data_IF_221703942807
#
_entry.id   IF_221703942807
#
_cell.length_a   1.000
_cell.length_b   1.000
_cell.length_c   1.000
_cell.angle_alpha   90.00
_cell.angle_beta   90.00
_cell.angle_gamma   90.00
#
_symmetry.space_group_name_H-M   'P 1'
#
loop_
_entity.id
_entity.type
_entity.pdbx_description
1 polymer ?
#
# COMPACT_ATOMS: atom_id res chain seq x y z
N UNK A 1 39.07 -22.72 46.19
CA UNK A 1 38.01 -23.05 45.58
C UNK A 1 38.92 -24.43 45.11
N UNK A 2 38.86 -25.44 45.49
CA UNK A 2 39.20 -26.71 44.75
C UNK A 2 38.70 -27.23 43.17
N UNK A 3 39.62 -26.86 42.41
CA UNK A 3 38.85 -27.31 40.97
C UNK A 3 39.34 -28.64 41.21
N UNK A 4 38.04 -29.80 41.22
CA UNK A 4 38.02 -30.81 40.62
C UNK A 4 38.58 -30.97 39.30
N UNK A 5 39.33 -31.84 38.85
CA UNK A 5 39.68 -32.41 37.49
C UNK A 5 38.31 -32.58 36.55
N UNK A 6 37.28 -33.09 37.33
CA UNK A 6 35.75 -33.18 36.12
C UNK A 6 35.23 -31.83 36.18
N UNK A 7 35.16 -30.95 36.73
CA UNK A 7 34.89 -29.40 36.75
C UNK A 7 35.60 -28.59 35.77
N UNK A 8 36.74 -28.58 35.24
CA UNK A 8 37.90 -28.47 33.99
C UNK A 8 37.64 -28.91 33.00
N UNK A 9 36.84 -30.21 32.77
CA UNK A 9 36.57 -31.06 31.91
C UNK A 9 35.27 -30.51 31.23
N UNK A 10 34.62 -30.61 32.02
CA UNK A 10 33.13 -29.33 31.70
C UNK A 10 33.10 -28.54 31.39
N UNK A 11 33.59 -27.43 31.81
CA UNK A 11 34.41 -26.09 31.01
C UNK A 11 34.62 -26.36 30.23
N UNK A 12 35.78 -26.92 29.78
CA UNK A 12 36.80 -27.02 28.19
C UNK A 12 35.34 -27.23 27.31
N UNK A 13 34.81 -28.50 27.84
CA UNK A 13 33.87 -29.00 27.13
C UNK A 13 32.44 -28.11 26.46
N UNK A 14 32.10 -27.31 27.33
CA UNK A 14 30.99 -26.33 27.00
C UNK A 14 31.41 -24.99 26.08
N UNK A 15 32.68 -24.58 26.86
CA UNK A 15 33.75 -23.75 25.39
C UNK A 15 34.04 -24.42 24.52
N UNK A 16 34.13 -25.56 23.99
CA UNK A 16 34.55 -26.42 22.80
C UNK A 16 32.91 -26.50 21.99
N UNK A 17 31.63 -26.25 22.70
CA UNK A 17 30.47 -26.40 21.84
C UNK A 17 30.08 -24.96 21.79
N UNK A 18 30.08 -24.28 22.59
CA UNK A 18 29.85 -22.84 22.61
C UNK A 18 30.67 -22.32 21.52
N UNK A 19 32.00 -22.87 21.34
CA UNK A 19 32.83 -21.98 19.90
C UNK A 19 32.35 -22.71 18.77
N UNK A 20 31.77 -24.26 18.85
CA UNK A 20 31.40 -24.85 17.11
C UNK A 20 30.14 -23.87 17.25
N UNK A 21 28.97 -23.54 18.05
CA UNK A 21 27.81 -23.12 17.31
C UNK A 21 27.98 -21.29 16.87
N UNK A 22 28.81 -20.75 17.65
CA UNK A 22 29.14 -19.60 17.28
C UNK A 22 30.24 -19.53 15.91
N UNK A 23 30.85 -21.11 15.34
CA UNK A 23 30.94 -20.83 13.83
C UNK A 23 30.23 -21.23 13.21
N UNK A 24 29.14 -22.00 13.33
CA UNK A 24 27.91 -22.37 12.25
C UNK A 24 27.71 -21.11 11.99
N UNK A 25 26.88 -20.19 13.09
CA UNK A 25 25.99 -19.01 13.03
C UNK A 25 27.18 -17.53 11.83
N UNK A 26 28.24 -17.71 12.09
CA UNK A 26 28.83 -17.16 11.14
C UNK A 26 29.43 -17.72 9.91
N UNK A 27 28.75 -18.66 9.49
CA UNK A 27 28.94 -19.13 8.23
C UNK A 27 27.69 -19.45 7.10
N UNK A 28 26.81 -18.82 8.26
CA UNK A 28 25.29 -18.26 7.50
C UNK A 28 25.94 -16.98 7.01
N UNK A 29 26.54 -16.82 5.66
CA UNK A 29 26.54 -15.43 4.80
C UNK A 29 25.37 -15.67 4.45
N UNK A 30 24.73 -14.36 4.41
CA UNK A 30 23.86 -13.79 3.49
C UNK A 30 23.67 -14.52 1.89
N UNK A 31 22.52 -15.60 2.14
CA UNK A 31 21.85 -15.80 0.79
C UNK A 31 20.24 -15.30 0.81
N UNK A 32 20.46 -13.79 0.65
CA UNK A 32 19.06 -13.16 0.63
C UNK A 32 18.68 -13.62 -0.95
N UNK A 33 17.71 -14.75 -1.04
CA UNK A 33 17.24 -14.85 -2.43
C UNK A 33 15.59 -14.89 -1.74
N UNK A 34 15.12 -14.05 -1.68
CA UNK A 34 13.92 -13.85 -1.37
C UNK A 34 12.90 -14.29 -2.87
N UNK A 35 11.99 -15.31 -2.22
CA UNK A 35 11.49 -16.18 -3.23
C UNK A 35 10.71 -15.00 -3.99
N UNK A 36 11.57 -14.41 -5.24
CA UNK A 36 9.96 -13.69 -6.23
C UNK A 36 8.77 -14.51 -6.93
N UNK A 37 8.28 -14.73 -6.06
CA UNK A 37 6.77 -15.26 -7.19
C UNK A 37 6.27 -14.40 -7.87
N UNK A 38 6.95 -14.42 -9.39
CA UNK A 38 6.54 -13.56 -10.17
C UNK A 38 5.02 -14.38 -10.82
N UNK A 39 4.37 -13.99 -10.17
CA UNK A 39 2.91 -14.74 -10.65
C UNK A 39 2.90 -14.02 -12.53
N UNK A 40 3.50 -14.65 -13.03
CA UNK A 40 3.55 -14.16 -14.34
C UNK A 40 1.66 -14.58 -14.87
N UNK A 41 0.27 -13.58 -14.14
CA UNK A 41 -0.48 -13.42 -14.75
C UNK A 41 -0.32 -13.27 -16.61
N UNK A 42 0.04 -13.89 -17.51
CA UNK A 42 -0.01 -13.08 -19.00
C UNK A 42 -1.82 -12.97 -19.25
N UNK A 43 -1.61 -11.54 -19.04
CA UNK A 43 -3.33 -11.29 -19.26
C UNK A 43 -2.45 -10.62 -20.78
N UNK A 44 -3.51 -11.60 -21.99
CA UNK A 44 -3.38 -11.66 -23.42
C UNK A 44 -4.74 -10.62 -23.62
N UNK A 45 -4.25 -9.52 -23.37
CA UNK A 45 -5.43 -8.49 -23.94
C UNK A 45 -5.26 -8.21 -25.73
N UNK A 46 -5.87 -9.07 -26.16
CA UNK A 46 -6.17 -8.71 -27.54
C UNK A 46 -7.09 -7.65 -28.01
N UNK A 47 -6.29 -6.68 -28.02
CA UNK A 47 -7.12 -5.47 -28.31
C UNK A 47 -7.18 -5.49 -29.80
N UNK A 48 -8.64 -5.43 -29.98
CA UNK A 48 -9.15 -5.61 -31.15
C UNK A 48 -9.52 -3.88 -31.17
N UNK A 49 -8.70 -3.15 -31.87
CA UNK A 49 -9.11 -1.68 -32.00
C UNK A 49 -11.11 -1.68 -32.97
N UNK A 50 -11.65 -0.94 -32.16
CA UNK A 50 -12.86 -0.81 -32.74
C UNK A 50 -12.64 0.03 -33.96
N UNK A 51 -13.55 -0.46 -34.77
CA UNK A 51 -13.54 0.51 -35.79
C UNK A 51 -13.56 2.11 -36.16
N UNK A 52 -12.70 2.85 -36.55
CA UNK A 52 -13.77 4.30 -36.42
C UNK A 52 -14.47 5.14 -36.30
N UNK A 53 -15.19 5.55 -35.46
CA UNK A 53 -16.45 5.87 -35.34
C UNK A 53 -16.12 7.34 -35.90
N UNK A 54 -16.70 7.29 -37.22
CA UNK A 54 -16.71 8.75 -37.75
C UNK A 54 -17.76 9.67 -37.14
N UNK A 55 -17.55 10.06 -36.00
CA UNK A 55 -18.98 11.31 -35.26
C UNK A 55 -18.59 12.23 -36.09
N UNK A 56 -20.02 12.85 -36.94
CA UNK A 56 -19.98 13.39 -37.94
C UNK A 56 -21.02 14.94 -36.86
N UNK A 57 -19.79 15.67 -36.35
CA UNK A 57 -20.69 16.68 -35.68
C UNK A 57 -21.78 17.36 -36.43
N UNK A 58 -23.15 17.75 -35.40
CA UNK A 58 -24.17 18.16 -36.39
C UNK A 58 -23.47 19.81 -36.40
N UNK A 59 -24.26 20.02 -37.75
CA UNK A 59 -23.33 21.66 -38.11
C UNK A 59 -23.98 22.83 -37.76
N UNK A 60 -22.98 23.08 -36.53
CA UNK A 60 -23.66 24.17 -35.83
C UNK A 60 -24.14 25.69 -36.47
N UNK A 61 -25.76 25.81 -36.75
CA UNK A 61 -25.88 26.85 -37.02
C UNK A 61 -25.41 28.42 -36.82
N UNK A 62 -24.34 28.91 -37.58
CA UNK A 62 -23.91 29.81 -37.28
C UNK A 62 -25.18 31.27 -36.77
N UNK A 63 -25.29 31.41 -35.39
CA UNK A 63 -26.26 32.70 -35.07
C UNK A 63 -26.05 33.78 -35.61
N UNK A 64 -27.49 34.33 -36.10
CA UNK A 64 -27.23 35.63 -37.01
C UNK A 64 -27.11 36.88 -36.19
N UNK A 65 -25.98 37.73 -36.50
CA UNK A 65 -26.15 38.78 -35.43
C UNK A 65 -27.37 39.66 -35.03
N UNK A 66 -26.93 39.46 -33.55
CA UNK A 66 -28.10 40.70 -32.88
C UNK A 66 -27.30 41.51 -32.59
N UNK A 67 -28.10 42.72 -33.23
CA UNK A 67 -27.92 44.39 -32.62
C UNK A 67 -28.55 44.57 -31.09
N UNK A 68 -27.60 44.36 -29.99
CA UNK A 68 -27.65 45.12 -28.30
C UNK A 68 -27.73 46.25 -28.88
N UNK A 69 -28.75 47.23 -27.90
CA UNK A 69 -28.64 48.28 -27.72
C UNK A 69 -28.47 48.62 -26.45
N UNK A 70 -27.39 48.94 -25.81
CA UNK A 70 -26.74 48.93 -24.67
C UNK A 70 -26.79 50.79 -24.05
N UNK A 71 -27.74 50.56 -23.11
CA UNK A 71 -28.25 52.03 -22.61
C UNK A 71 -26.85 52.50 -22.08
N UNK A 72 -26.24 53.80 -22.69
CA UNK A 72 -24.98 54.23 -22.32
C UNK A 72 -24.96 55.06 -20.71
N UNK A 73 -26.19 55.06 -20.30
CA UNK A 73 -26.50 56.36 -19.49
C UNK A 73 -26.15 55.58 -18.27
N UNK A 74 -26.02 54.61 -17.78
CA UNK A 74 -25.40 54.14 -16.21
C UNK A 74 -24.14 53.14 -16.21
N UNK A 75 -23.82 53.05 -17.26
CA UNK A 75 -22.03 52.50 -16.84
C UNK A 75 -21.24 52.98 -17.20
N UNK A 76 -20.76 54.17 -16.59
CA UNK A 76 -19.66 54.99 -16.97
C UNK A 76 -18.65 53.99 -16.32
N UNK A 77 -18.01 53.07 -16.98
CA UNK A 77 -16.23 52.48 -16.43
C UNK A 77 -15.21 53.65 -17.44
N UNK A 78 -15.12 53.85 -15.51
CA UNK A 78 -13.42 54.69 -15.66
C UNK A 78 -12.41 53.89 -16.50
N UNK A 79 -12.50 54.18 -17.87
CA UNK A 79 -11.49 53.77 -18.61
C UNK A 79 -10.22 54.39 -18.23
N UNK A 80 -9.20 53.76 -17.67
CA UNK A 80 -7.90 54.43 -17.53
C UNK A 80 -7.25 54.76 -18.81
N UNK A 81 -6.55 55.75 -18.57
CA UNK A 81 -6.05 56.49 -19.73
C UNK A 81 -5.21 55.56 -20.32
N UNK A 82 -5.21 54.90 -21.16
CA UNK A 82 -4.41 53.90 -21.67
C UNK A 82 -3.84 54.62 -22.76
N UNK A 83 -2.32 54.74 -22.99
CA UNK A 83 -1.39 55.11 -24.17
C UNK A 83 -1.52 54.34 -25.51
N UNK A 84 -2.67 54.97 -26.28
CA UNK A 84 -2.80 53.77 -27.62
C UNK A 84 -1.93 54.10 -28.13
N UNK A 85 -0.43 55.07 -28.38
CA UNK A 85 -0.16 55.85 -29.47
C UNK A 85 1.07 54.47 -29.73
N UNK A 86 1.47 53.03 -29.37
CA UNK A 86 2.27 52.16 -29.17
C UNK A 86 1.42 50.52 -29.65
N UNK A 87 -0.09 51.02 -29.19
CA UNK A 87 -1.24 49.83 -29.50
C UNK A 87 -1.41 49.75 -30.70
N UNK A 88 -1.06 48.57 -31.44
CA UNK A 88 -2.41 48.44 -32.33
C UNK A 88 -3.39 47.58 -32.12
N UNK A 89 -4.68 48.01 -33.07
CA UNK A 89 -6.03 47.76 -32.34
C UNK A 89 -5.96 46.27 -33.05
N UNK A 90 -6.59 45.50 -32.00
CA UNK A 90 -6.35 43.73 -32.27
C UNK A 90 -8.43 43.59 -32.06
N UNK A 91 -9.00 42.28 -32.37
CA UNK A 91 -9.95 41.84 -31.95
C UNK A 91 -9.79 41.06 -31.03
N UNK A 92 -10.68 40.37 -30.24
CA UNK A 92 -10.50 39.12 -29.64
C UNK A 92 -11.65 38.46 -29.69
N UNK A 93 -11.54 37.23 -30.44
CA UNK A 93 -12.91 36.42 -30.21
C UNK A 93 -12.32 34.76 -29.01
N UNK A 94 -13.78 34.82 -28.01
CA UNK A 94 -13.62 33.98 -27.17
C UNK A 94 -14.65 33.01 -27.12
N UNK A 95 -14.41 31.35 -27.20
CA UNK A 95 -15.57 31.11 -27.77
C UNK A 95 -15.28 29.71 -26.36
N UNK A 96 -16.39 29.05 -26.00
CA UNK A 96 -15.95 27.75 -25.13
C UNK A 96 -17.04 26.60 -26.05
N UNK A 97 -16.39 25.13 -26.08
CA UNK A 97 -17.16 24.40 -26.67
C UNK A 97 -17.55 23.58 -25.61
N UNK A 98 -18.66 22.95 -25.40
CA UNK A 98 -19.05 22.05 -24.50
C UNK A 98 -19.10 20.71 -24.48
N UNK A 99 -18.46 19.77 -23.85
CA UNK A 99 -18.77 18.19 -24.19
C UNK A 99 -19.28 17.00 -23.11
N UNK A 100 -19.67 16.26 -22.98
CA UNK A 100 -20.11 15.45 -22.08
C UNK A 100 -18.22 15.47 -20.98
N UNK A 101 -17.33 15.07 -21.89
CA UNK A 101 -16.26 14.46 -21.09
C UNK A 101 -15.20 16.61 -20.65
N UNK A 102 -15.47 17.00 -21.42
CA UNK A 102 -14.41 18.05 -21.47
C UNK A 102 -15.41 19.43 -22.00
N UNK A 103 -14.68 20.48 -21.40
CA UNK A 103 -14.91 21.95 -22.04
C UNK A 103 -13.89 22.09 -22.38
N UNK A 104 -13.51 23.19 -23.88
CA UNK A 104 -12.56 23.39 -24.22
C UNK A 104 -12.80 25.13 -24.70
N UNK A 105 -11.68 26.12 -24.27
CA UNK A 105 -11.82 27.35 -23.88
C UNK A 105 -10.84 27.55 -25.40
N UNK A 106 -11.08 28.61 -26.15
CA UNK A 106 -10.78 29.01 -27.19
C UNK A 106 -10.46 30.63 -27.13
N UNK A 107 -9.64 30.88 -27.25
CA UNK A 107 -9.16 32.75 -27.35
C UNK A 107 -7.96 32.91 -28.37
N UNK A 108 -8.41 33.61 -28.84
CA UNK A 108 -7.40 34.62 -30.22
C UNK A 108 -7.92 36.19 -30.75
N UNK A 109 -6.69 36.90 -30.55
CA UNK A 109 -6.31 37.76 -31.02
C UNK A 109 -5.81 37.80 -32.52
N UNK A 110 -6.74 38.67 -33.23
CA UNK A 110 -6.40 38.67 -34.82
C UNK A 110 -6.57 40.22 -35.05
N UNK A 111 -6.00 40.70 -36.17
CA UNK A 111 -5.35 42.07 -36.63
C UNK A 111 -5.06 41.88 -38.22
N UNK A 112 -6.44 41.21 -39.25
CA UNK A 112 -5.74 40.82 -40.59
C UNK A 112 -5.38 39.61 -40.22
N UNK A 113 -4.39 38.90 -39.55
CA UNK A 113 -3.81 38.38 -39.68
C UNK A 113 -4.08 37.75 -37.69
N UNK A 114 -3.62 36.29 -37.65
CA UNK A 114 -3.62 35.53 -36.47
C UNK A 114 -2.08 35.90 -35.68
N UNK A 115 -2.48 36.89 -34.29
CA UNK A 115 -1.62 37.36 -33.92
C UNK A 115 -1.17 36.27 -32.84
N UNK A 116 -2.56 35.79 -32.01
CA UNK A 116 -2.21 35.46 -31.11
C UNK A 116 -3.46 34.31 -30.82
N UNK A 117 -3.14 32.66 -30.02
CA UNK A 117 -4.43 31.69 -30.23
C UNK A 117 -3.46 31.32 -28.93
N UNK A 118 -4.51 30.93 -28.26
CA UNK A 118 -4.68 29.98 -27.04
C UNK A 118 -5.75 29.16 -26.85
N UNK A 119 -5.64 28.08 -26.63
CA UNK A 119 -6.62 26.62 -26.67
C UNK A 119 -6.43 26.32 -25.22
N UNK A 120 -7.21 26.12 -24.42
CA UNK A 120 -7.11 25.63 -22.56
C UNK A 120 -8.39 24.27 -22.46
N UNK A 121 -7.73 23.63 -21.55
CA UNK A 121 -9.29 22.23 -21.79
C UNK A 121 -9.40 22.40 -20.39
N UNK A 122 -10.80 21.83 -19.84
CA UNK A 122 -11.05 21.16 -18.67
C UNK A 122 -11.70 20.11 -18.55
N UNK A 123 -11.30 18.83 -18.17
CA UNK A 123 -11.50 17.40 -18.20
C UNK A 123 -13.08 17.55 -16.93
N UNK A 124 -14.05 17.09 -16.83
CA UNK A 124 -15.22 16.70 -16.03
C UNK A 124 -14.51 15.01 -15.88
N UNK A 125 -14.17 15.30 -14.88
CA UNK A 125 -13.31 13.54 -14.30
C UNK A 125 -14.74 12.95 -14.05
N UNK A 126 -14.65 11.58 -14.26
CA UNK A 126 -15.88 10.83 -13.79
C UNK A 126 -16.44 10.70 -12.34
N UNK A 127 -17.86 10.92 -12.59
CA UNK A 127 -18.40 10.97 -11.05
C UNK A 127 -18.32 9.40 -10.56
N UNK A 128 -18.29 8.25 -10.91
CA UNK A 128 -18.78 7.04 -10.20
C UNK A 128 -16.64 6.42 -10.70
N UNK A 129 -16.17 5.98 -9.70
CA UNK A 129 -15.13 5.18 -9.30
C UNK A 129 -15.70 3.76 -9.98
N UNK A 130 -15.47 2.85 -10.54
CA UNK A 130 -15.68 2.34 -11.20
C UNK A 130 -14.87 0.39 -10.70
N UNK A 131 -13.66 1.07 -10.05
CA UNK A 131 -12.54 0.10 -9.06
C UNK A 131 -12.46 0.59 -8.37
N UNK A 132 -12.46 -0.52 -7.20
CA UNK A 132 -11.82 -0.37 -5.72
C UNK A 132 -10.83 -1.43 -5.38
N UNK A 133 -9.30 -1.18 -5.63
CA UNK A 133 -8.20 -2.14 -5.55
C UNK A 133 -8.43 -2.36 -4.45
N UNK A 134 -8.65 -3.59 -3.16
CA UNK A 134 -8.85 -4.18 -2.59
C UNK A 134 -7.31 -4.55 -2.11
N UNK A 135 -6.73 -3.77 -1.49
CA UNK A 135 -5.11 -4.37 -1.36
C UNK A 135 -5.34 -5.48 0.13
N UNK A 136 -5.39 -6.80 -0.19
CA UNK A 136 -5.64 -7.73 0.62
C UNK A 136 -4.18 -7.61 1.66
N UNK A 137 -3.87 -7.17 2.64
CA UNK A 137 -3.29 -7.20 3.41
C UNK A 137 -2.71 -8.51 3.72
N UNK A 138 -1.14 -9.46 3.31
CA UNK A 138 -0.96 -10.83 3.55
C UNK A 138 -1.05 -10.91 5.37
N UNK A 139 -1.72 -12.14 5.07
CA UNK A 139 -2.52 -12.64 6.78
C UNK A 139 -0.86 -13.54 7.19
N UNK A 140 -0.45 -13.09 8.44
CA UNK A 140 0.88 -13.58 8.69
C UNK A 140 0.32 -14.78 8.88
N UNK A 141 1.54 -16.14 7.69
CA UNK A 141 1.48 -17.62 7.62
C UNK A 141 2.07 -17.84 8.90
N UNK A 142 1.65 -18.65 9.72
CA UNK A 142 2.16 -19.77 10.78
C UNK A 142 4.06 -20.00 10.64
N UNK A 143 5.00 -19.20 10.95
CA UNK A 143 6.17 -19.52 10.72
C UNK A 143 6.72 -20.49 12.14
N UNK A 144 7.83 -21.04 11.80
CA UNK A 144 8.77 -21.88 13.07
C UNK A 144 9.46 -21.15 13.39
N UNK A 145 9.45 -21.17 14.97
CA UNK A 145 10.09 -20.44 15.94
C UNK A 145 10.84 -21.09 16.38
N UNK A 146 12.27 -20.75 16.79
CA UNK A 146 12.78 -21.12 18.64
C UNK A 146 13.11 -20.10 19.50
N UNK A 147 12.66 -20.25 20.55
CA UNK A 147 12.48 -19.29 21.02
C UNK A 147 13.72 -19.87 22.18
N UNK A 148 14.12 -18.68 23.08
CA UNK A 148 14.72 -18.39 24.45
C UNK A 148 14.00 -18.62 25.65
N UNK A 149 13.25 -18.81 26.60
CA UNK A 149 12.61 -19.22 27.61
C UNK A 149 13.02 -18.54 29.08
N UNK A 150 13.16 -17.42 29.83
CA UNK A 150 13.67 -17.45 30.93
C UNK A 150 12.06 -17.48 32.00
N UNK A 151 12.16 -18.19 33.07
CA UNK A 151 10.74 -18.25 34.24
C UNK A 151 11.77 -18.05 35.00
N UNK A 152 10.84 -17.38 36.23
CA UNK A 152 11.03 -17.69 37.55
C UNK A 152 10.23 -18.21 38.51
N UNK A 153 10.54 -19.22 39.50
CA UNK A 153 8.77 -19.86 40.19
C UNK A 153 9.15 -19.12 41.41
N UNK A 154 8.09 -18.71 41.92
CA UNK A 154 8.26 -18.22 43.55
C UNK A 154 6.84 -19.10 44.30
N UNK A 155 7.46 -19.97 45.63
CA UNK A 155 6.69 -20.49 46.50
C UNK A 155 6.25 -19.36 47.06
N UNK A 156 4.48 -19.79 47.78
CA UNK A 156 4.07 -18.27 49.10
C UNK A 156 4.90 -17.69 49.86
N UNK A 157 6.10 -19.03 50.70
CA UNK A 157 6.85 -19.22 51.07
C UNK A 157 8.75 -18.79 50.84
N UNK A 158 9.60 -18.90 49.40
CA UNK A 158 10.22 -19.34 49.18
C UNK A 158 10.51 -18.83 47.62
N UNK A 159 11.24 -18.23 47.12
CA UNK A 159 11.80 -18.00 45.87
C UNK A 159 12.71 -19.66 45.79
N UNK A 160 12.28 -20.27 44.89
CA UNK A 160 12.51 -21.67 44.76
C UNK A 160 12.84 -22.13 43.16
N UNK A 161 12.51 -21.67 42.10
CA UNK A 161 13.59 -22.24 41.01
C UNK A 161 13.39 -20.70 39.83
N UNK A 162 14.68 -20.63 39.07
CA UNK A 162 15.15 -20.27 38.18
C UNK A 162 15.28 -20.72 36.71
N UNK A 163 14.48 -20.78 35.93
CA UNK A 163 14.31 -21.64 34.50
C UNK A 163 15.00 -21.09 33.61
N UNK A 164 16.23 -21.53 32.59
CA UNK A 164 16.55 -21.27 31.49
C UNK A 164 16.16 -22.66 30.22
N UNK A 165 15.35 -21.92 29.32
CA UNK A 165 15.32 -23.04 28.30
C UNK A 165 15.15 -22.52 27.20
N UNK A 166 14.94 -23.66 26.30
CA UNK A 166 14.93 -23.09 24.37
C UNK A 166 13.57 -24.16 24.03
N UNK A 167 13.17 -23.62 23.54
CA UNK A 167 11.68 -24.08 22.50
C UNK A 167 11.34 -23.81 21.38
N UNK A 168 11.97 -24.60 20.65
CA UNK A 168 10.86 -24.54 19.54
C UNK A 168 9.24 -25.08 19.01
N UNK A 169 9.00 -24.45 18.18
CA UNK A 169 7.33 -24.25 18.05
C UNK A 169 7.22 -24.38 16.09
N UNK A 170 6.58 -25.35 16.43
CA UNK A 170 6.66 -26.07 14.59
C UNK A 170 5.27 -24.88 13.84
N UNK A 171 5.33 -24.25 12.83
CA UNK A 171 4.03 -23.75 12.02
C UNK A 171 3.14 -24.76 12.41
N UNK A 172 3.47 -25.96 12.40
CA UNK A 172 1.79 -27.12 12.59
C UNK A 172 1.43 -27.35 13.53
N UNK A 173 1.92 -26.31 14.80
CA UNK A 173 1.47 -26.20 16.17
C UNK A 173 2.28 -27.20 17.34
N UNK A 174 3.02 -28.35 17.09
CA UNK A 174 3.15 -28.83 18.03
C UNK A 174 4.52 -28.17 18.51
N UNK A 175 5.22 -28.21 19.91
CA UNK A 175 6.22 -27.65 20.36
C UNK A 175 7.20 -28.54 20.72
N UNK A 176 8.38 -28.25 21.29
CA UNK A 176 9.78 -29.31 21.47
C UNK A 176 10.19 -28.24 22.50
N UNK A 177 10.87 -28.56 23.68
CA UNK A 177 11.50 -27.54 24.40
C UNK A 177 12.31 -28.29 25.84
N UNK A 178 13.18 -27.77 26.53
CA UNK A 178 14.37 -28.49 27.04
C UNK A 178 14.62 -26.87 27.73
N UNK A 179 14.13 -27.08 29.62
CA UNK A 179 14.76 -26.17 30.56
C UNK A 179 15.42 -26.24 31.47
N UNK A 180 16.43 -25.72 32.11
CA UNK A 180 17.28 -26.25 33.11
C UNK A 180 16.65 -24.99 33.80
N UNK A 181 16.35 -25.51 35.10
CA UNK A 181 16.02 -24.80 36.70
C UNK A 181 17.46 -24.74 37.32
N UNK A 182 18.50 -23.45 37.42
CA UNK A 182 19.74 -23.11 37.72
C UNK A 182 19.78 -23.27 39.06
N UNK A 183 18.59 -23.10 40.10
CA UNK A 183 19.03 -23.42 41.51
C UNK A 183 18.51 -25.21 41.78
N UNK A 184 17.49 -25.95 41.23
CA UNK A 184 17.22 -27.13 41.34
C UNK A 184 17.95 -27.90 41.20
N UNK A 185 19.04 -27.28 40.11
CA UNK A 185 19.65 -28.75 39.16
C UNK A 185 18.98 -29.29 38.48
N UNK A 186 17.43 -28.86 38.21
CA UNK A 186 16.96 -29.68 37.36
C UNK A 186 16.97 -29.65 36.26
N UNK A 187 16.69 -30.80 35.24
CA UNK A 187 16.27 -30.75 33.66
C UNK A 187 15.24 -30.83 33.58
N UNK A 188 14.53 -30.16 32.40
CA UNK A 188 13.12 -30.58 32.03
C UNK A 188 12.93 -30.93 30.45
N UNK A 189 12.26 -31.95 29.74
CA UNK A 189 11.90 -32.36 28.61
C UNK A 189 10.43 -32.07 28.52
N UNK A 190 10.01 -30.59 27.67
CA UNK A 190 8.99 -30.16 27.98
C UNK A 190 8.02 -30.81 25.96
N UNK A 191 7.15 -30.99 25.94
CA UNK A 191 6.28 -31.39 24.56
C UNK A 191 5.29 -31.11 24.70
N UNK A 192 4.59 -30.08 23.88
CA UNK A 192 3.38 -29.30 23.82
C UNK A 192 2.22 -29.53 22.34
N UNK A 193 1.19 -29.47 22.26
CA UNK A 193 0.60 -29.27 20.85
C UNK A 193 -0.38 -28.18 20.97
N UNK A 194 -0.53 -27.52 20.10
CA UNK A 194 -1.37 -26.25 20.17
C UNK A 194 -2.70 -26.35 19.39
N UNK A 195 -4.06 -26.74 20.76
CA UNK A 195 -5.11 -27.13 20.08
C UNK A 195 -6.24 -25.81 19.59
N UNK A 196 -5.49 -24.55 20.01
CA UNK A 196 -6.65 -22.99 19.66
C UNK A 196 -5.45 -22.20 19.03
N UNK A 197 -5.84 -22.45 17.94
CA UNK A 197 -5.57 -20.82 16.88
C UNK A 197 -5.92 -19.99 17.05
N UNK A 198 -6.12 -19.18 17.83
CA UNK A 198 -6.29 -17.29 17.69
C UNK A 198 -6.11 -16.93 16.40
N UNK A 199 -7.08 -16.28 15.94
CA UNK A 199 -7.05 -15.33 14.69
C UNK A 199 -6.47 -14.38 14.92
N UNK A 200 -4.99 -13.45 13.83
CA UNK A 200 -4.41 -12.34 14.31
C UNK A 200 -5.73 -11.24 14.70
N UNK A 201 -4.85 -10.06 15.74
CA UNK A 201 -6.08 -9.04 15.80
C UNK A 201 -6.02 -8.39 14.68
N UNK A 202 -7.44 -7.99 14.45
CA UNK A 202 -7.49 -7.44 12.91
C UNK A 202 -8.02 -8.22 11.67
N UNK A 203 -8.50 -9.42 12.37
CA UNK A 203 -8.97 -9.95 11.21
C UNK A 203 -10.78 -9.80 11.80
N UNK A 204 -11.30 -9.30 11.19
CA UNK A 204 -12.98 -8.95 11.00
C UNK A 204 -13.78 -10.36 10.34
N UNK A 205 -14.19 -10.45 11.41
CA UNK A 205 -15.23 -12.18 11.23
C UNK A 205 -15.91 -11.66 9.88
N UNK A 206 -15.93 -12.38 8.60
CA UNK A 206 -16.33 -11.87 7.63
C UNK A 206 -18.26 -12.60 7.85
N UNK A 207 -18.60 -11.79 7.74
CA UNK A 207 -20.28 -12.08 8.45
C UNK A 207 -20.93 -12.50 7.30
N UNK A 208 -21.29 -13.91 7.22
CA UNK A 208 -21.79 -14.04 5.66
C UNK A 208 -23.43 -13.52 5.71
N UNK A 209 -23.37 -12.48 4.87
CA UNK A 209 -24.51 -11.86 4.82
C UNK A 209 -25.26 -12.73 3.97
N UNK A 210 -25.99 -13.93 3.94
CA UNK A 210 -26.61 -14.66 3.33
C UNK A 210 -27.78 -13.80 2.65
N UNK A 211 -27.49 -12.70 1.13
CA UNK A 211 -28.30 -12.54 0.63
C UNK A 211 -29.35 -13.70 -0.03
N UNK A 212 -30.43 -13.42 0.75
CA UNK A 212 -31.48 -13.94 -0.13
C UNK A 212 -32.33 -12.79 -0.91
N UNK A 213 -31.80 -13.44 -3.06
CA UNK A 213 -32.55 -12.63 -3.66
C UNK A 213 -33.94 -13.43 -3.79
N UNK A 214 -35.02 -12.46 -3.21
CA UNK A 214 -36.05 -12.70 -3.67
C UNK A 214 -36.28 -12.02 -5.26
N UNK A 215 -36.46 -12.61 -6.26
CA UNK A 215 -37.35 -12.25 -7.20
C UNK A 215 -38.79 -12.68 -7.26
N UNK A 216 -40.00 -11.46 -7.40
CA UNK A 216 -40.98 -11.44 -8.22
C UNK A 216 -41.22 -9.99 -8.03
#
# INVERSE_FOLDING_TARGET
MKFNKDNVQFIALLLLIGYSLFLQECRQGTKNEQPIYRVDTLVKMDTILPPPVIVQLPRQSIPKPMIIYIDSTKNIVHKALIDTSKHRPAHVYQDSLEDENLTLYYSSIVNGELLKNSLDYRLKIPKQITKTVEITKPVPLPVSSLLLTGSVGTSINSFNSVRLGLQFVSAKGWALGYDYDLLQNIHSVNLGVKFVQFPPKGAKKKKRRNFVRNFF
#
